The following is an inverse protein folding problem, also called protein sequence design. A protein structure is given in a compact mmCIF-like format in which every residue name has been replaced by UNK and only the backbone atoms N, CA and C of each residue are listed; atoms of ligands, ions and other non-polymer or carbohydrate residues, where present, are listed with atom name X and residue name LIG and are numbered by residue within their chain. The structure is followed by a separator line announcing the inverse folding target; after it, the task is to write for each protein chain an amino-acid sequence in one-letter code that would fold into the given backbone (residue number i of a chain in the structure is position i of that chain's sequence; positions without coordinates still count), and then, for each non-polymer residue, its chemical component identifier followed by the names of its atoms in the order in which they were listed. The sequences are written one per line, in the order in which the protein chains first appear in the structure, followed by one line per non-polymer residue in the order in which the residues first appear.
data_IF_390547114490
#
_entry.id   IF_390547114490
#
_cell.length_a   1.000
_cell.length_b   1.000
_cell.length_c   1.000
_cell.angle_alpha   90.00
_cell.angle_beta   90.00
_cell.angle_gamma   90.00
#
_symmetry.space_group_name_H-M   'P 1'
#
loop_
_entity.id
_entity.type
_entity.pdbx_description
1 polymer ?
2 branched ?
3 non-polymer ?
4 water ?
#
# COMPACT_ATOMS: atom_id res chain seq x y z
N UNK A 4 12.35 20.35 -14.74
CA UNK A 4 11.89 18.93 -14.64
C UNK A 4 12.43 18.24 -13.39
N UNK A 5 11.61 17.36 -12.84
CA UNK A 5 11.98 16.60 -11.65
C UNK A 5 11.40 15.21 -11.78
N UNK A 6 12.21 14.18 -11.52
CA UNK A 6 11.71 12.81 -11.62
C UNK A 6 10.43 12.60 -10.81
N UNK A 7 10.40 13.18 -9.61
CA UNK A 7 9.23 13.05 -8.74
C UNK A 7 8.75 14.40 -8.25
N UNK A 8 7.44 14.51 -7.99
CA UNK A 8 6.83 15.75 -7.50
C UNK A 8 7.35 16.08 -6.10
N UNK A 9 7.23 17.34 -5.71
CA UNK A 9 7.67 17.75 -4.38
C UNK A 9 6.99 16.88 -3.33
N UNK A 10 7.75 16.54 -2.29
CA UNK A 10 7.27 15.72 -1.19
C UNK A 10 7.06 14.24 -1.52
N UNK A 11 7.39 13.84 -2.74
CA UNK A 11 7.25 12.43 -3.10
C UNK A 11 8.61 11.76 -2.93
N UNK A 12 8.62 10.43 -2.97
CA UNK A 12 9.85 9.66 -2.81
C UNK A 12 10.12 8.81 -4.05
N UNK A 13 11.36 8.83 -4.50
CA UNK A 13 11.77 8.06 -5.67
C UNK A 13 12.42 6.75 -5.27
N UNK A 14 12.08 5.68 -6.00
CA UNK A 14 12.67 4.37 -5.79
C UNK A 14 12.45 3.54 -7.05
N UNK A 15 13.55 3.05 -7.62
CA UNK A 15 13.51 2.24 -8.84
C UNK A 15 12.52 2.69 -9.91
N UNK A 16 12.69 3.92 -10.40
CA UNK A 16 11.84 4.42 -11.46
C UNK A 16 10.42 4.82 -11.13
N UNK A 17 10.05 4.77 -9.86
CA UNK A 17 8.70 5.14 -9.46
C UNK A 17 8.73 6.18 -8.35
N UNK A 18 7.64 6.92 -8.22
CA UNK A 18 7.50 7.96 -7.20
C UNK A 18 6.43 7.53 -6.24
N UNK A 19 6.70 7.68 -4.95
CA UNK A 19 5.73 7.30 -3.93
C UNK A 19 5.35 8.50 -3.08
N UNK A 20 4.07 8.58 -2.77
CA UNK A 20 3.54 9.65 -1.94
C UNK A 20 3.12 9.04 -0.61
N UNK A 21 3.83 9.39 0.46
CA UNK A 21 3.47 8.92 1.79
C UNK A 21 2.63 10.05 2.37
N UNK A 22 1.33 9.82 2.51
CA UNK A 22 0.44 10.86 3.01
C UNK A 22 0.77 11.33 4.42
N UNK A 23 0.32 12.54 4.73
CA UNK A 23 0.51 13.12 6.05
C UNK A 23 -0.87 13.35 6.68
N UNK A 24 -1.90 12.86 6.00
CA UNK A 24 -3.28 12.94 6.47
C UNK A 24 -3.83 11.52 6.34
N UNK A 25 -5.02 11.28 6.88
CA UNK A 25 -5.59 9.94 6.85
C UNK A 25 -6.92 9.84 6.11
N UNK A 26 -7.19 8.65 5.57
CA UNK A 26 -8.41 8.36 4.81
C UNK A 26 -8.75 6.87 4.93
N UNK A 27 -10.00 6.51 4.69
CA UNK A 27 -10.34 5.09 4.73
C UNK A 27 -9.80 4.51 3.42
N UNK A 28 -9.84 3.19 3.28
CA UNK A 28 -9.29 2.56 2.09
C UNK A 28 -9.82 3.06 0.75
N UNK A 29 -11.14 3.12 0.60
CA UNK A 29 -11.72 3.57 -0.66
C UNK A 29 -11.35 5.00 -1.01
N UNK A 30 -11.37 5.88 -0.02
CA UNK A 30 -11.01 7.27 -0.27
C UNK A 30 -9.51 7.40 -0.60
N UNK A 31 -8.70 6.44 -0.15
CA UNK A 31 -7.27 6.50 -0.46
C UNK A 31 -7.08 6.17 -1.93
N UNK A 32 -7.89 5.25 -2.44
CA UNK A 32 -7.83 4.89 -3.85
C UNK A 32 -8.10 6.17 -4.65
N UNK A 33 -9.17 6.86 -4.27
CA UNK A 33 -9.56 8.09 -4.94
C UNK A 33 -8.50 9.18 -4.82
N UNK A 34 -7.92 9.32 -3.63
CA UNK A 34 -6.89 10.34 -3.42
C UNK A 34 -5.72 10.15 -4.38
N UNK A 35 -5.33 8.90 -4.62
CA UNK A 35 -4.22 8.62 -5.52
C UNK A 35 -4.59 8.87 -6.97
N UNK A 36 -5.80 8.47 -7.36
CA UNK A 36 -6.22 8.70 -8.74
C UNK A 36 -6.23 10.19 -9.04
N UNK A 37 -6.66 10.98 -8.06
CA UNK A 37 -6.73 12.43 -8.22
C UNK A 37 -5.37 13.07 -8.48
N UNK A 38 -4.29 12.36 -8.17
CA UNK A 38 -2.95 12.90 -8.41
C UNK A 38 -2.22 12.07 -9.46
N UNK A 39 -2.99 11.46 -10.36
CA UNK A 39 -2.43 10.65 -11.43
C UNK A 39 -1.67 9.43 -10.95
N UNK A 40 -2.07 8.88 -9.82
CA UNK A 40 -1.39 7.72 -9.26
C UNK A 40 -2.35 6.62 -8.84
N UNK A 41 -1.80 5.64 -8.14
CA UNK A 41 -2.58 4.50 -7.67
C UNK A 41 -2.14 4.09 -6.27
N UNK A 42 -3.10 3.69 -5.44
CA UNK A 42 -2.80 3.23 -4.08
C UNK A 42 -1.83 2.07 -4.29
N UNK A 43 -0.61 2.25 -3.81
CA UNK A 43 0.49 1.31 -4.00
C UNK A 43 0.26 -0.19 -4.17
N UNK A 44 0.67 -0.67 -5.34
CA UNK A 44 0.61 -2.08 -5.72
C UNK A 44 2.07 -2.50 -5.78
N UNK A 45 2.47 -3.40 -4.89
CA UNK A 45 3.85 -3.87 -4.82
C UNK A 45 4.11 -4.97 -5.85
N UNK A 46 5.18 -4.81 -6.63
CA UNK A 46 5.53 -5.77 -7.67
C UNK A 46 6.86 -6.49 -7.43
N UNK A 47 7.51 -6.22 -6.31
CA UNK A 47 8.79 -6.86 -6.02
C UNK A 47 9.18 -6.83 -4.56
N UNK A 48 9.99 -7.80 -4.16
CA UNK A 48 10.47 -7.90 -2.79
C UNK A 48 11.31 -6.68 -2.47
N UNK A 49 12.05 -6.20 -3.46
CA UNK A 49 12.89 -5.02 -3.27
C UNK A 49 11.99 -3.84 -2.91
N UNK A 50 10.89 -3.69 -3.65
CA UNK A 50 9.95 -2.62 -3.40
C UNK A 50 9.34 -2.78 -2.01
N UNK A 51 8.88 -3.99 -1.71
CA UNK A 51 8.28 -4.29 -0.42
C UNK A 51 9.22 -3.92 0.72
N UNK A 52 10.49 -4.31 0.61
CA UNK A 52 11.47 -4.01 1.65
C UNK A 52 11.69 -2.52 1.82
N UNK A 53 11.68 -1.80 0.70
CA UNK A 53 11.88 -0.36 0.74
C UNK A 53 10.69 0.32 1.42
N UNK A 54 9.49 -0.05 0.99
CA UNK A 54 8.27 0.52 1.55
C UNK A 54 8.10 0.18 3.02
N UNK A 55 8.30 -1.09 3.35
CA UNK A 55 8.15 -1.53 4.73
C UNK A 55 9.09 -0.75 5.64
N UNK A 56 10.32 -0.52 5.19
CA UNK A 56 11.28 0.21 5.99
C UNK A 56 10.82 1.65 6.25
N UNK A 57 10.36 2.33 5.20
CA UNK A 57 9.90 3.70 5.35
C UNK A 57 8.67 3.76 6.27
N UNK A 58 7.76 2.81 6.11
CA UNK A 58 6.54 2.79 6.91
C UNK A 58 6.76 2.45 8.38
N UNK A 59 7.69 1.55 8.67
CA UNK A 59 7.95 1.20 10.06
C UNK A 59 8.58 2.39 10.78
N UNK A 60 9.49 3.08 10.10
CA UNK A 60 10.14 4.24 10.67
C UNK A 60 9.13 5.36 10.91
N UNK A 61 8.12 5.45 10.06
CA UNK A 61 7.11 6.49 10.20
C UNK A 61 6.19 6.22 11.39
N UNK A 62 6.18 4.97 11.86
CA UNK A 62 5.34 4.59 12.99
C UNK A 62 3.88 4.97 12.72
N UNK A 63 3.44 4.71 11.50
CA UNK A 63 2.07 5.02 11.10
C UNK A 63 1.43 3.84 10.38
N UNK A 64 0.18 3.55 10.71
CA UNK A 64 -0.55 2.47 10.05
C UNK A 64 -0.82 3.06 8.66
N UNK A 65 -0.45 2.33 7.62
CA UNK A 65 -0.57 2.82 6.25
C UNK A 65 -1.21 1.84 5.26
N UNK A 66 -2.24 2.30 4.55
CA UNK A 66 -2.94 1.48 3.56
C UNK A 66 -2.08 1.21 2.32
N UNK A 67 -2.29 0.04 1.70
CA UNK A 67 -1.63 -0.31 0.45
C UNK A 67 -2.77 -0.75 -0.47
N UNK A 68 -2.51 -0.85 -1.77
CA UNK A 68 -3.58 -1.24 -2.68
C UNK A 68 -3.83 -2.73 -2.76
N UNK A 69 -4.23 -3.33 -1.64
CA UNK A 69 -4.49 -4.77 -1.56
C UNK A 69 -5.73 -5.03 -0.71
N UNK A 70 -6.60 -5.93 -1.17
CA UNK A 70 -7.82 -6.25 -0.44
C UNK A 70 -8.40 -7.61 -0.81
N UNK A 71 -9.28 -8.12 0.04
CA UNK A 71 -9.94 -9.39 -0.24
C UNK A 71 -11.45 -9.14 -0.15
N UNK A 72 -11.83 -7.91 -0.49
CA UNK A 72 -13.23 -7.49 -0.48
C UNK A 72 -14.12 -8.36 -1.36
N UNK A 73 -13.68 -8.62 -2.59
CA UNK A 73 -14.47 -9.43 -3.51
C UNK A 73 -14.67 -10.86 -3.05
N UNK A 74 -13.59 -11.53 -2.66
CA UNK A 74 -13.69 -12.91 -2.20
C UNK A 74 -12.83 -13.12 -0.95
N UNK A 75 -13.48 -13.21 0.21
CA UNK A 75 -12.78 -13.40 1.48
C UNK A 75 -11.68 -14.45 1.37
N UNK A 76 -10.47 -14.07 1.79
CA UNK A 76 -9.35 -14.98 1.74
C UNK A 76 -8.51 -14.87 0.48
N UNK A 77 -9.09 -14.33 -0.59
CA UNK A 77 -8.36 -14.17 -1.84
C UNK A 77 -7.95 -12.71 -1.98
N UNK A 78 -6.69 -12.43 -1.66
CA UNK A 78 -6.17 -11.07 -1.74
C UNK A 78 -5.73 -10.67 -3.14
N UNK A 79 -6.24 -9.53 -3.58
CA UNK A 79 -5.97 -9.01 -4.92
C UNK A 79 -5.56 -7.54 -4.89
N UNK A 80 -4.57 -7.18 -5.71
CA UNK A 80 -4.11 -5.80 -5.79
C UNK A 80 -5.14 -4.97 -6.55
N UNK A 81 -5.14 -3.66 -6.35
CA UNK A 81 -6.09 -2.80 -7.03
C UNK A 81 -5.93 -2.81 -8.55
N UNK A 82 -4.76 -3.21 -9.03
CA UNK A 82 -4.54 -3.27 -10.47
C UNK A 82 -5.03 -4.61 -11.01
N UNK A 83 -6.01 -5.19 -10.32
CA UNK A 83 -6.58 -6.46 -10.72
C UNK A 83 -5.66 -7.65 -10.58
N UNK A 84 -4.39 -7.38 -10.28
CA UNK A 84 -3.39 -8.43 -10.12
C UNK A 84 -3.59 -9.24 -8.83
N UNK A 85 -3.25 -10.54 -8.86
CA UNK A 85 -3.40 -11.41 -7.69
C UNK A 85 -2.17 -11.40 -6.79
N UNK A 86 -2.37 -11.61 -5.49
CA UNK A 86 -1.25 -11.64 -4.55
C UNK A 86 -0.47 -12.93 -4.79
N UNK A 87 0.81 -12.80 -5.10
CA UNK A 87 1.64 -13.96 -5.38
C UNK A 87 2.12 -14.68 -4.12
N UNK A 88 2.34 -16.00 -4.22
CA UNK A 88 2.80 -16.84 -3.11
C UNK A 88 4.06 -16.31 -2.44
N UNK A 89 4.93 -15.69 -3.23
CA UNK A 89 6.18 -15.15 -2.72
C UNK A 89 6.01 -13.94 -1.81
N UNK A 90 4.85 -13.30 -1.88
CA UNK A 90 4.57 -12.11 -1.07
C UNK A 90 3.87 -12.42 0.24
N UNK A 91 3.23 -13.59 0.32
CA UNK A 91 2.50 -13.97 1.51
C UNK A 91 3.35 -14.09 2.77
N UNK A 92 4.67 -14.05 2.60
CA UNK A 92 5.59 -14.13 3.73
C UNK A 92 5.63 -12.80 4.49
N UNK A 93 5.03 -11.77 3.91
CA UNK A 93 5.05 -10.44 4.51
C UNK A 93 3.99 -10.13 5.56
N UNK A 94 2.98 -10.98 5.68
CA UNK A 94 1.94 -10.76 6.68
C UNK A 94 2.54 -10.86 8.09
N UNK A 95 2.00 -10.09 9.03
CA UNK A 95 2.49 -10.14 10.41
C UNK A 95 2.03 -11.47 11.02
N UNK A 96 2.70 -11.89 12.09
CA UNK A 96 2.33 -13.14 12.75
C UNK A 96 0.86 -13.12 13.10
N UNK A 97 0.14 -14.17 12.71
CA UNK A 97 -1.27 -14.24 13.02
C UNK A 97 -2.16 -13.53 12.03
N UNK A 98 -1.56 -12.95 10.99
CA UNK A 98 -2.33 -12.24 9.98
C UNK A 98 -2.27 -13.00 8.65
N UNK A 99 -3.29 -12.86 7.80
CA UNK A 99 -4.49 -12.03 7.99
C UNK A 99 -5.51 -12.84 8.80
N UNK A 100 -6.17 -12.21 9.77
CA UNK A 100 -7.13 -12.93 10.60
C UNK A 100 -8.60 -12.53 10.44
N UNK A 101 -8.85 -11.54 9.59
CA UNK A 101 -10.21 -11.09 9.32
C UNK A 101 -11.07 -10.84 10.57
N UNK A 102 -10.44 -10.47 11.69
CA UNK A 102 -11.20 -10.23 12.92
C UNK A 102 -12.17 -9.06 12.80
N UNK A 103 -13.46 -9.34 12.93
CA UNK A 103 -14.46 -8.29 12.82
C UNK A 103 -14.61 -7.84 11.38
N UNK A 104 -14.21 -8.71 10.46
CA UNK A 104 -14.29 -8.44 9.03
C UNK A 104 -13.30 -7.36 8.59
N UNK A 105 -12.11 -7.80 8.20
CA UNK A 105 -11.05 -6.91 7.76
C UNK A 105 -10.68 -7.31 6.34
N UNK A 106 -10.98 -6.46 5.37
CA UNK A 106 -10.69 -6.79 3.98
C UNK A 106 -9.69 -5.89 3.25
N UNK A 107 -9.00 -5.03 3.99
CA UNK A 107 -8.02 -4.13 3.39
C UNK A 107 -6.67 -4.29 4.09
N UNK A 108 -5.59 -4.27 3.30
CA UNK A 108 -4.24 -4.43 3.84
C UNK A 108 -3.50 -3.13 4.13
N UNK A 109 -2.75 -3.14 5.23
CA UNK A 109 -1.96 -2.00 5.66
C UNK A 109 -0.57 -2.45 6.08
N UNK A 110 0.36 -1.50 6.10
CA UNK A 110 1.71 -1.76 6.56
C UNK A 110 1.57 -1.52 8.05
N UNK A 111 2.00 -2.48 8.86
CA UNK A 111 1.90 -2.35 10.31
C UNK A 111 3.16 -2.93 10.95
N UNK A 112 3.98 -2.06 11.51
CA UNK A 112 5.21 -2.52 12.13
C UNK A 112 6.17 -2.99 11.07
N UNK A 113 6.60 -4.25 11.16
CA UNK A 113 7.55 -4.80 10.20
C UNK A 113 6.91 -5.64 9.11
N UNK A 114 5.58 -5.71 9.10
CA UNK A 114 4.90 -6.49 8.09
C UNK A 114 3.56 -5.92 7.69
N UNK A 115 2.63 -6.79 7.29
CA UNK A 115 1.30 -6.35 6.89
C UNK A 115 0.24 -6.87 7.83
N UNK A 116 -0.90 -6.20 7.83
CA UNK A 116 -2.03 -6.59 8.65
C UNK A 116 -3.28 -6.29 7.87
N UNK A 117 -4.32 -7.09 8.09
CA UNK A 117 -5.58 -6.81 7.43
C UNK A 117 -6.39 -6.06 8.48
N UNK A 118 -7.04 -4.98 8.08
CA UNK A 118 -7.83 -4.20 9.03
C UNK A 118 -9.14 -3.78 8.38
N UNK A 119 -10.01 -3.15 9.16
CA UNK A 119 -11.30 -2.69 8.66
C UNK A 119 -11.09 -1.60 7.61
N UNK A 120 -11.67 -1.80 6.43
CA UNK A 120 -11.55 -0.85 5.34
C UNK A 120 -12.09 0.55 5.62
N UNK A 121 -13.02 0.66 6.56
CA UNK A 121 -13.61 1.96 6.87
C UNK A 121 -12.79 2.78 7.88
N UNK A 122 -11.69 2.22 8.36
CA UNK A 122 -10.84 2.94 9.30
C UNK A 122 -9.96 3.90 8.53
N UNK A 123 -9.68 5.05 9.13
CA UNK A 123 -8.85 6.04 8.48
C UNK A 123 -7.39 5.76 8.82
N UNK A 124 -6.55 5.71 7.79
CA UNK A 124 -5.14 5.46 7.99
C UNK A 124 -4.38 6.31 6.99
N UNK A 125 -3.06 6.33 7.11
CA UNK A 125 -2.26 7.05 6.14
C UNK A 125 -2.27 6.14 4.91
N UNK A 126 -1.72 6.61 3.80
CA UNK A 126 -1.70 5.81 2.58
C UNK A 126 -0.52 6.18 1.71
N UNK A 127 -0.19 5.29 0.78
CA UNK A 127 0.92 5.51 -0.13
C UNK A 127 0.47 5.38 -1.58
N UNK A 128 0.71 6.42 -2.38
CA UNK A 128 0.36 6.38 -3.80
C UNK A 128 1.64 6.04 -4.56
N UNK A 129 1.48 5.51 -5.77
CA UNK A 129 2.62 5.16 -6.60
C UNK A 129 2.35 5.53 -8.05
N UNK A 130 3.35 6.12 -8.70
CA UNK A 130 3.26 6.46 -10.11
C UNK A 130 4.66 6.42 -10.68
N UNK A 131 4.77 6.34 -12.00
CA UNK A 131 6.08 6.27 -12.62
C UNK A 131 6.82 7.60 -12.48
N UNK A 132 8.14 7.51 -12.35
CA UNK A 132 8.96 8.71 -12.22
C UNK A 132 9.24 9.26 -13.60
N UNK A 133 9.31 10.59 -13.71
CA UNK A 133 9.60 11.22 -14.98
C UNK A 133 11.10 11.18 -15.21
N UNK A 134 11.51 11.20 -16.47
CA UNK A 134 12.93 11.18 -16.80
C UNK A 134 13.36 12.52 -17.38
N UNK A 135 14.62 12.88 -17.18
CA UNK A 135 15.18 14.12 -17.70
C UNK A 135 16.63 14.34 -17.29
X LIG B 1 -6.38 -5.25 16.07
X LIG B 1 -6.43 -5.01 14.55
X LIG B 1 -6.47 -6.36 13.82
X LIG B 1 -5.26 -7.20 14.25
X LIG B 1 -5.29 -7.37 15.77
X LIG B 1 -4.10 -8.15 16.29
X LIG B 1 -7.54 -5.90 16.47
X LIG B 1 -5.26 -4.28 14.12
X LIG B 1 -6.44 -6.15 12.42
X LIG B 1 -5.30 -8.46 13.61
X LIG B 1 -5.26 -6.07 16.41
X LIG B 1 -2.91 -7.81 15.59
X LIG B 2 -5.10 -2.96 14.58
X LIG B 2 -4.22 -2.18 13.60
X LIG B 2 -2.81 -2.77 13.60
X LIG B 2 -2.23 -2.80 15.02
X LIG B 2 -3.20 -3.51 15.98
X LIG B 2 -2.75 -3.40 17.42
X LIG B 2 -4.17 -0.82 13.99
X LIG B 2 -1.97 -1.99 12.76
X LIG B 2 -0.99 -3.49 15.01
X LIG B 2 -4.52 -2.92 15.89
X LIG B 2 -3.77 -2.87 18.25
X LIG C 1 -10.95 -10.38 4.88
X LIG D 1 -5.91 -8.32 11.21
X LIG E 1 -14.70 -10.14 4.03
#
# INVERSE_FOLDING_TARGET
ERLCHPCPWEWTFFQGNCYFMSNSQRNWHDSITACKEVGAQLVVIKSAEEQNFLQLQSSRSNRFTWMGLSDLNQEGTWQWVDGSPLLPSFKQYWNRGEPNNVGEEDCAEFSGNGWNDDKCNLAKFWICKKSAASCSRDEEQFLSPAPATPNPPPA
MAN C1 C2 C3 C4 C5 C6 O1 O2 O3 O4 O5 O6
MAN C1 C2 C3 C4 C5 C6 O2 O3 O4 O5 O6
CA CA
CA CA
CA CA
#
